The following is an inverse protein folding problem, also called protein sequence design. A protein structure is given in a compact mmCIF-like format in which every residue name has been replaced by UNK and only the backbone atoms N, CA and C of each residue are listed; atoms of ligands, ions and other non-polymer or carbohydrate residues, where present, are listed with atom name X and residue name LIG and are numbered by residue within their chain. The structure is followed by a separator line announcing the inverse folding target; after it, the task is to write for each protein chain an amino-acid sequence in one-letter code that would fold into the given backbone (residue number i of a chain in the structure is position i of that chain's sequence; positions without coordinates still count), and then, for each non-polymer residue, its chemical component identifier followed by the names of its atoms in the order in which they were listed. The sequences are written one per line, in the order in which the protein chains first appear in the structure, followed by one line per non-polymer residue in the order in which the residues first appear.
data_IF_727243581270
#
_entry.id   IF_727243581270
#
_cell.length_a   1.000
_cell.length_b   1.000
_cell.length_c   1.000
_cell.angle_alpha   90.00
_cell.angle_beta   90.00
_cell.angle_gamma   90.00
#
_symmetry.space_group_name_H-M   'P 1'
#
loop_
_entity.id
_entity.type
_entity.pdbx_description
1 polymer ?
#
# COMPACT_ATOMS: atom_id res chain seq x y z
N UNK A 1 -46.69 36.15 22.95
CA UNK A 1 -45.30 35.21 24.13
C UNK A 1 -44.51 34.93 22.46
N UNK A 2 -43.42 35.30 22.44
CA UNK A 2 -42.60 35.28 21.52
C UNK A 2 -41.70 34.34 22.14
N UNK A 3 -41.14 33.22 21.37
CA UNK A 3 -40.41 32.08 21.86
C UNK A 3 -39.07 32.43 21.47
N UNK A 4 -38.27 32.53 22.85
CA UNK A 4 -36.87 32.90 21.95
C UNK A 4 -35.77 31.82 21.92
N UNK A 5 -35.09 31.47 20.66
CA UNK A 5 -34.60 30.59 20.46
C UNK A 5 -32.74 30.17 20.12
N UNK A 6 -32.63 29.97 21.85
CA UNK A 6 -30.65 29.91 22.03
C UNK A 6 -30.75 28.82 21.16
N UNK A 7 -30.09 29.75 20.02
CA UNK A 7 -28.66 28.72 19.48
C UNK A 7 -27.94 28.28 20.34
N UNK A 8 -27.85 26.94 20.74
CA UNK A 8 -26.05 26.08 21.33
C UNK A 8 -25.10 26.44 19.82
N UNK A 9 -24.64 26.78 19.56
CA UNK A 9 -23.43 27.07 19.09
C UNK A 9 -22.72 25.57 19.56
N UNK A 10 -22.53 24.63 18.93
CA UNK A 10 -22.03 23.53 19.59
C UNK A 10 -20.88 23.52 20.08
N UNK A 11 -20.06 23.75 21.00
CA UNK A 11 -19.15 24.30 21.30
C UNK A 11 -17.78 24.48 20.23
N UNK A 12 -16.75 25.25 20.24
CA UNK A 12 -15.82 25.11 19.98
C UNK A 12 -15.01 24.07 20.67
N UNK A 13 -15.08 22.72 19.96
CA UNK A 13 -13.86 21.62 20.50
C UNK A 13 -12.90 22.28 19.81
N UNK A 14 -11.99 22.68 20.93
CA UNK A 14 -10.43 22.93 20.56
C UNK A 14 -9.85 21.47 20.53
N UNK A 15 -10.20 21.38 18.68
CA UNK A 15 -8.68 20.74 17.95
C UNK A 15 -8.02 21.23 18.63
N UNK A 16 -7.62 20.84 19.85
CA UNK A 16 -6.01 21.25 20.15
C UNK A 16 -5.16 20.17 18.61
N UNK A 17 -4.45 20.57 17.95
CA UNK A 17 -3.65 20.05 17.15
C UNK A 17 -2.65 19.80 18.42
N UNK A 18 -2.29 18.71 18.32
CA UNK A 18 -1.78 18.01 19.27
C UNK A 18 -0.35 18.08 18.45
N UNK A 19 0.30 19.00 18.60
CA UNK A 19 1.58 19.30 17.83
C UNK A 19 2.65 18.25 17.87
N UNK A 20 2.80 17.24 17.37
CA UNK A 20 3.45 16.18 17.27
C UNK A 20 5.16 16.46 17.42
N UNK A 21 5.66 15.93 18.15
CA UNK A 21 6.81 16.31 18.33
C UNK A 21 7.55 15.61 17.33
N UNK A 22 8.42 16.42 16.85
CA UNK A 22 9.62 15.93 15.36
C UNK A 22 9.69 14.53 15.72
N UNK A 23 10.15 13.86 16.69
CA UNK A 23 10.74 12.57 17.18
C UNK A 23 9.25 11.44 16.82
N UNK A 24 8.03 12.12 17.49
CA UNK A 24 6.81 11.36 16.85
C UNK A 24 6.71 11.32 15.80
N UNK A 25 7.22 12.33 15.34
CA UNK A 25 6.54 12.39 13.53
C UNK A 25 7.25 11.56 12.88
N UNK A 26 8.68 11.28 13.08
CA UNK A 26 10.02 10.52 12.56
C UNK A 26 9.52 8.86 13.16
N UNK A 27 8.96 8.53 14.13
CA UNK A 27 7.92 7.34 14.56
C UNK A 27 7.17 7.34 13.86
N UNK A 28 6.29 8.28 13.68
CA UNK A 28 5.09 7.57 12.68
C UNK A 28 5.23 7.63 11.45
N UNK A 29 6.38 8.22 10.65
CA UNK A 29 7.06 7.80 9.27
C UNK A 29 7.76 6.53 9.09
N UNK A 30 8.30 6.54 10.02
CA UNK A 30 8.97 5.09 10.12
C UNK A 30 8.02 3.45 10.18
N UNK A 31 7.30 3.97 10.92
CA UNK A 31 6.19 2.80 11.19
C UNK A 31 5.18 2.34 9.85
N UNK A 32 4.87 3.80 9.47
CA UNK A 32 4.07 3.33 8.21
C UNK A 32 4.96 3.50 6.89
N UNK A 33 5.56 3.66 7.02
CA UNK A 33 6.85 3.41 5.55
C UNK A 33 7.25 2.17 5.65
N UNK A 34 7.71 1.51 6.90
CA UNK A 34 7.52 0.28 7.01
C UNK A 34 6.32 -1.10 6.71
N UNK A 35 5.53 -0.49 7.21
CA UNK A 35 4.14 -1.05 6.48
C UNK A 35 3.91 -1.48 5.11
N UNK A 36 4.17 -0.29 4.50
CA UNK A 36 4.11 -0.03 3.37
C UNK A 36 5.02 -0.65 2.45
N UNK A 37 5.93 -0.92 2.81
CA UNK A 37 7.49 -1.45 2.09
C UNK A 37 6.99 -3.60 2.15
N UNK A 38 6.92 -3.34 3.42
CA UNK A 38 6.33 -4.73 3.97
C UNK A 38 5.74 -5.50 2.94
N UNK A 39 3.89 -4.66 2.89
CA UNK A 39 3.45 -5.28 2.04
C UNK A 39 3.58 -5.06 0.25
N UNK A 40 4.50 -4.21 0.30
CA UNK A 40 5.23 -4.10 -0.95
C UNK A 40 6.03 -5.72 -1.44
N UNK A 41 6.78 -6.35 -0.39
CA UNK A 41 7.68 -7.29 -0.09
C UNK A 41 6.65 -8.54 -0.18
N UNK A 42 5.68 -8.22 0.49
CA UNK A 42 4.47 -9.40 0.22
C UNK A 42 3.90 -9.92 -1.13
N UNK A 43 3.31 -8.73 -1.27
CA UNK A 43 2.65 -8.84 -2.39
C UNK A 43 3.83 -9.31 -4.14
N UNK A 44 5.30 -8.52 -3.85
CA UNK A 44 6.30 -9.12 -4.44
C UNK A 44 6.51 -10.66 -4.64
N UNK A 45 6.41 -11.17 -3.17
CA UNK A 45 6.20 -12.54 -2.96
C UNK A 45 5.51 -13.43 -3.64
N UNK A 46 4.31 -12.39 -3.87
CA UNK A 46 3.55 -13.53 -4.36
C UNK A 46 3.07 -13.55 -5.94
N UNK A 47 3.78 -12.44 -6.08
CA UNK A 47 4.03 -12.19 -7.66
C UNK A 47 5.06 -13.55 -7.90
N UNK A 48 6.50 -13.14 -7.26
CA UNK A 48 7.28 -14.08 -7.64
C UNK A 48 7.38 -15.43 -7.68
N UNK A 49 6.46 -15.84 -6.93
CA UNK A 49 6.16 -17.25 -6.60
C UNK A 49 5.05 -18.03 -8.13
N UNK A 50 4.44 -17.26 -8.36
CA UNK A 50 3.51 -17.37 -9.25
C UNK A 50 4.17 -17.77 -10.37
N UNK A 51 5.15 -16.75 -11.11
CA UNK A 51 6.52 -16.90 -11.98
C UNK A 51 7.35 -17.84 -11.95
N UNK A 52 7.92 -18.22 -10.99
CA UNK A 52 8.98 -19.74 -10.31
C UNK A 52 8.59 -20.73 -11.27
N UNK A 53 6.66 -21.15 -10.62
CA UNK A 53 6.76 -22.47 -11.53
C UNK A 53 6.99 -22.31 -12.96
N UNK A 54 6.77 -21.38 -13.90
CA UNK A 54 6.90 -21.51 -15.00
C UNK A 54 8.16 -20.97 -15.85
N UNK A 55 9.28 -19.93 -14.96
CA UNK A 55 10.43 -19.74 -15.47
C UNK A 55 11.60 -20.47 -14.84
N UNK A 56 11.69 -21.59 -15.47
CA UNK A 56 12.89 -22.92 -15.12
C UNK A 56 14.57 -21.91 -15.13
N UNK A 57 14.92 -21.82 -14.16
CA UNK A 57 16.31 -21.68 -13.58
C UNK A 57 16.98 -22.56 -14.46
N UNK A 58 17.39 -21.70 -15.83
CA UNK A 58 18.36 -22.59 -15.94
C UNK A 58 18.42 -23.46 -17.06
N UNK A 59 18.18 -23.02 -18.38
CA UNK A 59 18.46 -23.51 -19.50
C UNK A 59 17.66 -25.15 -19.91
N UNK A 60 16.51 -25.39 -19.27
CA UNK A 60 15.70 -26.08 -19.18
C UNK A 60 14.41 -25.79 -20.21
N UNK A 61 13.95 -25.64 -21.13
CA UNK A 61 13.20 -25.11 -21.94
C UNK A 61 11.82 -26.25 -21.80
N UNK A 62 11.51 -26.32 -20.90
CA UNK A 62 9.90 -27.25 -20.85
C UNK A 62 9.28 -27.19 -21.95
N UNK A 63 8.40 -28.14 -22.31
CA UNK A 63 7.43 -27.95 -23.82
C UNK A 63 6.10 -27.52 -23.36
N UNK A 64 6.01 -26.89 -22.07
CA UNK A 64 5.10 -26.22 -21.90
C UNK A 64 5.25 -24.76 -22.30
N UNK A 65 6.71 -24.17 -22.04
CA UNK A 65 7.14 -22.63 -22.07
C UNK A 65 6.61 -22.22 -23.56
N UNK A 66 6.35 -22.84 -24.55
CA UNK A 66 6.12 -22.62 -25.86
C UNK A 66 4.58 -22.31 -25.57
N UNK A 67 3.88 -22.06 -24.56
CA UNK A 67 2.71 -21.47 -24.68
C UNK A 67 2.51 -20.44 -23.86
N UNK A 68 3.95 -20.12 -23.47
CA UNK A 68 3.66 -18.59 -22.76
C UNK A 68 3.77 -18.67 -21.54
N UNK A 69 3.84 -17.78 -20.44
CA UNK A 69 3.46 -17.48 -19.18
C UNK A 69 2.17 -17.68 -19.14
N UNK A 70 1.49 -18.69 -17.72
CA UNK A 70 0.08 -18.23 -17.55
C UNK A 70 0.21 -18.44 -15.93
N UNK A 71 -0.43 -17.59 -14.98
CA UNK A 71 -0.64 -17.35 -13.79
C UNK A 71 -1.30 -18.28 -13.13
N UNK A 72 -1.06 -19.13 -12.41
CA UNK A 72 -2.39 -19.69 -11.52
C UNK A 72 -2.97 -19.22 -10.63
N UNK A 73 -2.94 -17.98 -10.43
CA UNK A 73 -3.97 -17.12 -10.31
C UNK A 73 -5.01 -16.73 -11.31
N UNK A 74 -4.29 -16.81 -12.37
CA UNK A 74 -5.04 -16.11 -13.66
C UNK A 74 -4.84 -14.62 -14.15
N UNK A 75 -4.85 -13.89 -14.75
CA UNK A 75 -4.28 -12.74 -15.13
C UNK A 75 -4.82 -11.74 -14.16
N UNK A 76 -6.44 -11.84 -14.23
CA UNK A 76 -7.02 -10.52 -13.62
C UNK A 76 -6.70 -10.41 -12.03
N UNK A 77 -6.09 -11.36 -11.42
CA UNK A 77 -5.84 -11.87 -9.73
C UNK A 77 -4.00 -11.35 -9.94
N UNK A 78 -3.36 -11.74 -11.01
CA UNK A 78 -1.92 -11.44 -11.02
C UNK A 78 -1.69 -9.66 -11.29
N UNK A 79 -2.51 -9.19 -12.61
CA UNK A 79 -2.38 -7.89 -12.68
C UNK A 79 -2.87 -6.89 -11.47
N UNK A 80 -3.83 -7.51 -10.42
CA UNK A 80 -4.16 -6.55 -9.68
C UNK A 80 -2.97 -6.53 -8.37
N UNK A 81 -2.38 -7.93 -8.07
CA UNK A 81 -1.08 -7.87 -7.65
C UNK A 81 -0.37 -6.71 -8.03
N UNK A 82 0.07 -6.61 -9.11
CA UNK A 82 0.99 -5.77 -9.57
C UNK A 82 0.52 -4.42 -9.63
N UNK A 83 -0.68 -4.48 -9.56
CA UNK A 83 -1.24 -2.75 -9.37
C UNK A 83 -0.98 -2.41 -7.77
N UNK A 84 -0.96 -3.36 -7.02
CA UNK A 84 -1.37 -3.58 -5.33
C UNK A 84 0.33 -3.02 -5.01
N UNK A 85 1.35 -3.80 -5.61
CA UNK A 85 3.22 -3.75 -5.74
C UNK A 85 2.95 -2.02 -6.04
N UNK A 86 2.66 -1.54 -7.22
CA UNK A 86 2.50 -0.30 -7.35
C UNK A 86 2.47 0.61 -6.47
N UNK A 87 1.15 0.38 -6.04
CA UNK A 87 0.31 1.19 -5.28
C UNK A 87 1.29 1.77 -3.97
N UNK A 88 1.73 0.50 -3.27
CA UNK A 88 2.75 0.33 -2.59
C UNK A 88 4.02 1.31 -2.21
N UNK A 89 4.54 1.27 -3.99
CA UNK A 89 5.73 1.63 -3.87
C UNK A 89 5.42 2.89 -3.72
N UNK A 90 4.49 3.61 -5.01
CA UNK A 90 4.48 5.03 -4.98
C UNK A 90 3.58 5.81 -3.28
N UNK A 91 3.45 4.82 -2.98
CA UNK A 91 2.81 5.66 -1.55
C UNK A 91 4.15 5.57 -0.90
N UNK A 92 4.80 4.51 0.17
CA UNK A 92 6.15 4.84 -0.02
C UNK A 92 7.13 5.71 -0.08
N UNK A 93 7.41 5.97 -1.62
CA UNK A 93 7.94 7.10 -2.30
C UNK A 93 7.28 8.73 -1.56
N UNK A 94 5.72 8.92 -1.84
CA UNK A 94 4.60 10.27 -1.58
C UNK A 94 5.90 10.55 0.21
N UNK A 95 5.12 9.68 0.74
CA UNK A 95 6.07 9.84 2.40
C UNK A 95 7.10 9.86 2.02
N UNK A 96 8.19 9.31 1.44
CA UNK A 96 9.68 9.84 1.42
C UNK A 96 9.70 11.42 0.98
N UNK A 97 9.38 11.52 0.16
CA UNK A 97 9.19 12.93 -0.36
C UNK A 97 8.79 14.18 0.01
N UNK A 98 7.93 14.04 1.34
CA UNK A 98 7.43 15.02 2.07
C UNK A 98 5.58 15.23 1.93
N UNK A 99 5.52 14.30 0.25
CA UNK A 99 4.23 14.90 0.31
C UNK A 99 2.51 13.75 1.22
N UNK A 100 2.94 13.58 2.36
CA UNK A 100 2.05 13.00 3.30
C UNK A 100 1.17 13.89 3.80
#
# INVERSE_FOLDING_TARGET
MPRQFKVLSGGSGEHASNVVSPEEELTHFRNVNGSLVQGALDTWGDIWDEMQNSVVYGVLVTPEIDKGFKPKCGWPEFLERMWLLRRYLEHAKTLCEGQG
#
